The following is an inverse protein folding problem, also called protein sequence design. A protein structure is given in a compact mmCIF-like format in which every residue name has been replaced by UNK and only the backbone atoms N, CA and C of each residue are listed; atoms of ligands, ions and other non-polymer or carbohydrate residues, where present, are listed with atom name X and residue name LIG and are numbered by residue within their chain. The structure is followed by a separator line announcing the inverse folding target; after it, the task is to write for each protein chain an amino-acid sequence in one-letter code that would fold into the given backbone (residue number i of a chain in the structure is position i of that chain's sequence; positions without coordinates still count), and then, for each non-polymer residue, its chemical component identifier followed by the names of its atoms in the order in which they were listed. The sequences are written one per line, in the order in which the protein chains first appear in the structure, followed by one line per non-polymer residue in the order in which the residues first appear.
data_IF_663306669140
#
_entry.id   IF_663306669140
#
_cell.length_a   1.000
_cell.length_b   1.000
_cell.length_c   1.000
_cell.angle_alpha   90.00
_cell.angle_beta   90.00
_cell.angle_gamma   90.00
#
_symmetry.space_group_name_H-M   'P 1'
#
loop_
_entity.id
_entity.type
_entity.pdbx_description
1 polymer ?
#
# COMPACT_ATOMS: atom_id res chain seq x y z
N UNK A 1 -4.75 2.12 47.02
CA UNK A 1 -5.14 1.08 46.23
C UNK A 1 -4.82 1.53 44.44
N UNK A 2 -3.70 1.35 43.86
CA UNK A 2 -3.47 2.03 42.54
C UNK A 2 -4.51 1.36 41.69
N UNK A 3 -5.04 1.46 40.92
CA UNK A 3 -6.15 1.45 39.83
C UNK A 3 -5.15 0.32 38.76
N UNK A 4 -5.68 -0.84 38.01
CA UNK A 4 -5.90 -1.59 37.25
C UNK A 4 -5.19 -1.12 36.17
N UNK A 5 -4.40 -1.47 35.63
CA UNK A 5 -4.23 -0.70 33.88
C UNK A 5 -4.68 -1.62 33.15
N UNK A 6 -6.17 -0.61 32.21
CA UNK A 6 -6.89 -1.38 31.24
C UNK A 6 -5.94 -1.51 30.23
N UNK A 7 -5.11 -2.85 29.78
CA UNK A 7 -4.54 -3.26 28.66
C UNK A 7 -5.95 -3.42 27.75
N UNK A 8 -5.71 -2.18 27.00
CA UNK A 8 -6.84 -2.38 25.79
C UNK A 8 -5.67 -3.07 24.99
N UNK A 9 -5.30 -3.94 24.17
CA UNK A 9 -4.89 -4.27 22.74
C UNK A 9 -4.87 -3.40 21.81
N UNK A 10 -4.41 -3.34 20.59
CA UNK A 10 -4.98 -2.38 19.39
C UNK A 10 -6.24 -3.39 19.15
N UNK A 11 -7.16 -2.30 18.30
CA UNK A 11 -8.55 -3.30 17.97
C UNK A 11 -7.85 -4.14 17.09
N UNK A 12 -8.06 -5.25 17.17
CA UNK A 12 -7.43 -6.49 16.40
C UNK A 12 -8.36 -6.22 14.48
N UNK A 13 -9.62 -5.36 14.85
CA UNK A 13 -10.25 -5.32 13.21
C UNK A 13 -9.13 -4.21 12.45
N UNK A 14 -8.50 -3.50 12.80
CA UNK A 14 -7.83 -2.27 11.68
C UNK A 14 -6.85 -2.97 10.95
N UNK A 15 -5.45 -3.82 11.51
CA UNK A 15 -5.26 -4.97 10.95
C UNK A 15 -5.80 -5.80 9.95
N UNK A 16 -6.92 -6.47 10.45
CA UNK A 16 -7.51 -7.92 9.74
C UNK A 16 -8.09 -6.87 8.44
N UNK A 17 -8.63 -5.56 8.79
CA UNK A 17 -9.67 -4.80 7.75
C UNK A 17 -8.43 -4.63 6.72
N UNK A 18 -7.45 -4.20 6.66
CA UNK A 18 -6.14 -3.79 5.73
C UNK A 18 -5.46 -5.09 4.75
N UNK A 19 -6.01 -6.51 5.56
CA UNK A 19 -5.91 -7.38 5.11
C UNK A 19 -7.07 -7.82 4.15
N UNK A 20 -8.23 -7.87 4.71
CA UNK A 20 -9.85 -8.03 3.64
C UNK A 20 -9.88 -7.12 2.47
N UNK A 21 -9.58 -5.59 2.56
CA UNK A 21 -9.40 -4.70 1.86
C UNK A 21 -9.26 -5.29 -0.04
N UNK A 22 -8.37 -6.39 0.19
CA UNK A 22 -7.97 -6.36 -1.19
C UNK A 22 -9.06 -7.67 -1.95
N UNK A 23 -10.04 -7.72 -1.23
CA UNK A 23 -11.01 -8.65 -1.65
C UNK A 23 -12.38 -8.34 -1.99
N UNK A 24 -12.42 -7.04 -1.37
CA UNK A 24 -13.72 -6.20 -1.52
C UNK A 24 -13.93 -6.01 -3.03
N UNK A 25 -15.19 -5.37 -3.32
CA UNK A 25 -15.98 -5.18 -4.27
C UNK A 25 -15.41 -3.62 -4.85
N UNK A 26 -14.93 -2.70 -4.04
CA UNK A 26 -15.46 -1.09 -4.13
C UNK A 26 -14.01 -0.87 -5.03
N UNK A 27 -14.48 0.18 -5.84
CA UNK A 27 -13.53 0.57 -6.69
C UNK A 27 -13.11 2.46 -7.05
N UNK A 28 -12.10 2.47 -7.28
CA UNK A 28 -12.19 4.29 -7.68
C UNK A 28 -11.94 5.19 -6.53
N UNK A 29 -12.71 6.21 -6.00
CA UNK A 29 -12.24 7.26 -5.02
C UNK A 29 -13.05 6.26 -3.64
N UNK A 30 -13.76 5.39 -4.03
CA UNK A 30 -14.36 4.84 -2.87
C UNK A 30 -13.68 3.92 -1.91
N UNK A 31 -12.70 3.39 -2.99
CA UNK A 31 -12.12 1.99 -2.58
C UNK A 31 -10.63 3.14 -1.84
N UNK A 32 -10.03 4.20 -2.62
CA UNK A 32 -9.26 5.16 -2.20
C UNK A 32 -9.31 5.53 -0.50
N UNK A 33 -10.52 6.04 -0.16
CA UNK A 33 -11.11 6.99 0.80
C UNK A 33 -10.79 5.98 1.55
N UNK A 34 -11.53 4.74 1.45
CA UNK A 34 -11.48 3.39 2.35
C UNK A 34 -9.74 3.08 3.22
N UNK A 35 -9.09 2.60 2.15
CA UNK A 35 -7.54 2.26 1.72
C UNK A 35 -6.97 3.55 3.09
N UNK A 36 -6.95 4.79 2.49
CA UNK A 36 -6.81 6.07 3.43
C UNK A 36 -6.75 5.83 4.72
N UNK A 37 -8.39 5.66 4.95
CA UNK A 37 -8.97 5.83 6.37
C UNK A 37 -8.24 4.73 7.42
N UNK A 38 -8.06 3.41 6.58
CA UNK A 38 -7.69 2.37 7.30
C UNK A 38 -6.56 2.36 7.13
N UNK A 39 -5.02 2.95 6.90
CA UNK A 39 -3.87 3.15 6.64
C UNK A 39 -3.76 4.77 7.56
N UNK A 40 -4.57 5.35 7.59
CA UNK A 40 -4.46 6.72 8.76
C UNK A 40 -4.95 6.12 9.96
N UNK A 41 -5.52 5.25 10.07
CA UNK A 41 -6.25 4.37 11.51
C UNK A 41 -4.94 3.70 11.96
N UNK A 42 -4.41 3.07 11.20
CA UNK A 42 -3.49 1.78 11.68
C UNK A 42 -2.15 2.86 12.18
N UNK A 43 -1.96 4.09 11.76
CA UNK A 43 -0.57 5.12 11.97
C UNK A 43 -1.38 5.58 13.63
N UNK A 44 -2.59 6.03 13.61
CA UNK A 44 -3.10 6.82 14.66
C UNK A 44 -2.84 5.75 15.90
N UNK A 45 -3.10 4.57 16.18
CA UNK A 45 -3.39 3.55 17.04
C UNK A 45 -2.08 2.95 17.59
N UNK A 46 -0.80 2.61 16.15
CA UNK A 46 0.20 2.46 15.81
C UNK A 46 0.91 3.53 17.22
N UNK A 47 0.76 4.89 17.02
CA UNK A 47 1.19 5.66 17.74
C UNK A 47 0.85 6.28 19.06
N UNK A 48 -0.65 5.43 19.61
CA UNK A 48 -1.03 5.71 20.47
C UNK A 48 -0.51 4.56 21.56
N UNK A 49 -0.31 3.33 20.78
CA UNK A 49 0.32 2.29 21.76
C UNK A 49 1.60 2.68 22.40
N UNK A 50 2.67 3.76 21.73
CA UNK A 50 3.90 3.96 22.03
C UNK A 50 4.34 2.57 20.97
N UNK A 51 4.34 2.20 19.87
CA UNK A 51 4.37 1.60 18.82
C UNK A 51 4.89 0.34 19.43
N UNK A 52 4.10 -0.68 20.46
CA UNK A 52 4.63 -1.99 20.92
C UNK A 52 4.30 -2.94 20.02
N UNK A 53 3.37 -3.17 19.10
CA UNK A 53 3.13 -3.80 18.36
C UNK A 53 3.89 -3.82 16.69
N UNK A 54 3.93 -2.32 16.63
CA UNK A 54 4.25 -1.77 15.08
C UNK A 54 4.99 -3.05 14.32
N UNK A 55 6.22 -3.24 14.74
CA UNK A 55 6.79 -4.50 13.24
C UNK A 55 6.28 -5.53 13.19
N UNK A 56 5.92 -5.84 14.20
CA UNK A 56 4.81 -7.74 14.10
C UNK A 56 3.96 -7.13 13.39
N UNK A 57 2.84 -6.07 13.33
CA UNK A 57 1.55 -5.71 12.46
C UNK A 57 1.98 -5.22 11.22
N UNK A 58 3.18 -4.27 11.16
CA UNK A 58 3.86 -4.30 9.83
C UNK A 58 4.19 -5.54 9.06
N UNK A 59 4.78 -6.27 9.10
CA UNK A 59 4.94 -7.22 8.98
C UNK A 59 3.55 -8.68 8.47
N UNK A 60 2.61 -8.47 9.44
CA UNK A 60 2.12 -8.91 8.81
C UNK A 60 0.87 -8.44 7.55
N UNK A 61 0.82 -6.98 7.62
CA UNK A 61 0.00 -6.18 6.56
C UNK A 61 1.12 -6.33 5.38
N UNK A 62 2.36 -6.27 5.57
CA UNK A 62 3.20 -6.50 4.08
C UNK A 62 2.91 -7.88 3.24
N UNK A 63 2.99 -9.22 4.23
CA UNK A 63 2.75 -10.55 4.42
C UNK A 63 1.51 -10.57 3.19
N UNK A 64 0.79 -9.98 3.99
CA UNK A 64 -1.30 -10.56 3.37
C UNK A 64 -0.76 -9.51 1.75
N UNK A 65 -0.52 -8.21 1.53
CA UNK A 65 -0.33 -7.70 0.51
C UNK A 65 0.43 -8.31 -0.58
N UNK A 66 1.98 -8.75 -0.55
CA UNK A 66 2.47 -9.56 -1.19
C UNK A 66 1.32 -10.91 -1.91
N UNK A 67 0.73 -11.33 -0.40
CA UNK A 67 -0.24 -12.17 -1.16
C UNK A 67 -1.22 -12.17 -1.90
N UNK A 68 -1.99 -10.99 -1.41
CA UNK A 68 -2.79 -10.30 -2.30
C UNK A 68 -2.55 -10.54 -3.98
N UNK A 69 -1.61 -9.64 -3.77
CA UNK A 69 -1.02 -9.01 -5.50
C UNK A 69 -0.69 -10.50 -6.52
N UNK A 70 0.01 -11.51 -5.63
CA UNK A 70 0.07 -12.54 -6.14
C UNK A 70 -1.20 -13.63 -6.72
N UNK A 71 -2.24 -13.19 -5.61
CA UNK A 71 -3.33 -13.92 -5.75
C UNK A 71 -4.70 -13.34 -6.53
N UNK A 72 -3.90 -12.04 -7.04
CA UNK A 72 -4.96 -11.22 -7.57
C UNK A 72 -5.09 -12.12 -9.31
N UNK A 73 -6.42 -12.61 -9.41
CA UNK A 73 -6.63 -13.08 -10.95
C UNK A 73 -7.00 -11.50 -11.32
N UNK A 74 -6.71 -11.24 -12.70
CA UNK A 74 -6.84 -10.39 -13.54
C UNK A 74 -8.20 -9.62 -13.48
N UNK A 75 -9.36 -9.77 -12.52
CA UNK A 75 -9.89 -8.70 -12.78
C UNK A 75 -10.20 -7.55 -13.53
N UNK A 76 -11.42 -6.92 -14.22
CA UNK A 76 -11.38 -5.55 -14.49
C UNK A 76 -11.22 -4.28 -13.53
N UNK A 77 -11.50 -4.81 -12.08
CA UNK A 77 -11.85 -4.12 -10.82
C UNK A 77 -10.48 -3.76 -10.62
N UNK A 78 -9.36 -3.73 -11.36
CA UNK A 78 -7.84 -3.53 -10.19
C UNK A 78 -7.56 -2.40 -10.94
N UNK A 79 -8.01 -1.93 -12.75
CA UNK A 79 -7.73 -1.00 -12.94
C UNK A 79 -8.17 0.14 -12.31
N UNK A 80 -9.02 -0.01 -11.69
CA UNK A 80 -10.23 1.14 -11.23
C UNK A 80 -9.59 1.01 -9.84
N UNK A 81 -8.17 0.60 -9.36
CA UNK A 81 -7.83 0.36 -8.42
C UNK A 81 -6.01 1.28 -7.64
N UNK A 82 -5.99 1.77 -9.08
CA UNK A 82 -4.18 1.79 -9.03
C UNK A 82 -3.60 2.87 -7.91
N UNK A 83 -4.43 3.81 -8.00
CA UNK A 83 -3.94 5.22 -6.62
C UNK A 83 -3.80 4.58 -5.53
N UNK A 84 -4.77 3.45 -5.37
CA UNK A 84 -5.04 3.11 -4.32
C UNK A 84 -3.42 2.21 -4.03
N UNK A 85 -3.02 1.16 -4.78
CA UNK A 85 -1.92 0.38 -4.66
C UNK A 85 -0.68 1.30 -4.65
N UNK A 86 -0.42 2.86 -5.89
CA UNK A 86 0.56 3.90 -5.38
C UNK A 86 0.40 3.93 -4.11
N UNK A 87 -0.78 4.61 -3.57
CA UNK A 87 -0.73 5.07 -1.80
C UNK A 87 -0.32 3.70 -0.84
N UNK A 88 -1.12 2.83 -1.06
CA UNK A 88 0.17 1.45 -0.43
C UNK A 88 1.43 1.36 0.16
N UNK A 89 1.73 1.75 -1.55
CA UNK A 89 3.24 1.73 -1.54
C UNK A 89 4.26 2.70 -1.02
N UNK A 90 3.66 3.83 -1.25
CA UNK A 90 4.18 4.84 -0.29
C UNK A 90 4.49 4.40 1.09
N UNK A 91 3.15 4.46 1.71
CA UNK A 91 2.67 4.01 2.95
C UNK A 91 3.90 3.07 3.33
N UNK A 92 4.21 2.19 2.69
CA UNK A 92 5.11 0.66 3.12
C UNK A 92 6.54 1.63 2.89
N UNK A 93 6.79 2.56 2.20
CA UNK A 93 8.17 2.75 2.46
C UNK A 93 8.79 4.08 3.80
N UNK A 94 7.18 4.83 3.85
CA UNK A 94 7.33 5.41 5.14
C UNK A 94 7.46 4.32 6.55
N UNK A 95 6.78 3.34 6.21
CA UNK A 95 7.21 2.24 7.48
C UNK A 95 8.00 2.11 7.74
N UNK A 96 9.05 1.74 6.47
CA UNK A 96 10.53 1.64 6.36
C UNK A 96 11.13 2.72 7.33
N UNK A 97 10.98 3.78 6.74
CA UNK A 97 11.60 5.28 7.31
C UNK A 97 11.30 5.06 8.99
N UNK A 98 10.36 5.01 9.58
CA UNK A 98 9.58 4.77 10.48
C UNK A 98 10.36 3.45 11.43
N UNK A 99 10.51 2.42 11.05
CA UNK A 99 11.43 1.34 12.11
C UNK A 99 12.88 1.61 11.80
N UNK A 100 13.60 2.66 11.05
CA UNK A 100 14.64 2.70 10.96
C UNK A 100 14.66 3.86 12.22
N UNK A 101 13.80 4.75 12.76
CA UNK A 101 13.66 6.24 12.93
C UNK A 101 13.79 5.63 14.42
N UNK A 102 12.56 5.43 14.61
CA UNK A 102 12.32 4.71 16.16
C UNK A 102 12.89 3.47 16.96
N UNK A 103 13.27 2.45 15.69
CA UNK A 103 14.05 1.37 16.51
C UNK A 103 15.34 1.08 16.40
N UNK A 104 15.96 2.28 15.52
CA UNK A 104 17.34 2.24 15.01
C UNK A 104 17.49 0.39 14.23
N UNK A 105 16.46 0.27 13.95
CA UNK A 105 16.51 -1.56 13.43
C UNK A 105 16.59 -1.18 11.19
N UNK A 106 17.31 -1.41 10.90
CA UNK A 106 17.30 -1.39 9.57
C UNK A 106 16.03 -2.60 9.12
N UNK A 107 15.03 -2.26 8.46
CA UNK A 107 14.12 -2.84 8.27
C UNK A 107 14.87 -4.08 7.17
N UNK A 108 14.47 -5.13 7.77
CA UNK A 108 14.53 -6.37 6.80
C UNK A 108 14.45 -5.95 5.12
N UNK A 109 15.41 -5.76 4.29
CA UNK A 109 15.19 -5.43 3.19
C UNK A 109 14.35 -5.90 1.50
N UNK A 110 14.46 -7.44 2.22
CA UNK A 110 13.64 -8.33 1.01
C UNK A 110 12.00 -8.10 1.48
N UNK A 111 11.66 -8.07 2.48
CA UNK A 111 9.78 -7.50 2.44
C UNK A 111 9.63 -6.64 1.65
N UNK A 112 9.42 -5.22 1.56
CA UNK A 112 9.36 -4.11 0.80
C UNK A 112 9.93 -4.42 -0.42
N UNK A 113 10.86 -5.04 -1.15
CA UNK A 113 11.16 -5.09 -2.01
C UNK A 113 10.36 -6.55 -3.12
N UNK A 114 9.80 -7.33 -2.30
CA UNK A 114 8.91 -8.17 -2.59
C UNK A 114 7.51 -7.17 -2.90
N UNK A 115 7.05 -6.60 -1.77
CA UNK A 115 5.69 -6.02 -2.10
C UNK A 115 6.35 -4.92 -3.55
N UNK A 116 7.09 -4.35 -3.70
CA UNK A 116 7.51 -3.30 -4.70
C UNK A 116 7.12 -4.10 -6.40
N UNK A 117 8.29 -5.42 -6.14
CA UNK A 117 8.27 -6.45 -7.07
C UNK A 117 6.49 -6.53 -8.08
N UNK A 118 5.97 -7.43 -6.47
CA UNK A 118 4.87 -8.30 -6.64
C UNK A 118 4.03 -7.10 -7.36
N UNK A 119 3.92 -5.32 -6.91
CA UNK A 119 3.36 -4.36 -7.17
C UNK A 119 3.63 -4.24 -8.91
N UNK A 120 4.80 -4.22 -9.07
CA UNK A 120 5.28 -3.82 -10.80
C UNK A 120 4.96 -5.05 -11.60
N UNK A 121 5.24 -6.09 -11.10
CA UNK A 121 4.81 -7.48 -11.99
C UNK A 121 3.23 -7.51 -12.16
N UNK A 122 2.25 -6.57 -11.21
CA UNK A 122 1.07 -6.78 -11.36
C UNK A 122 0.49 -5.40 -12.49
N UNK A 123 1.34 -4.43 -12.03
CA UNK A 123 0.99 -3.15 -12.75
C UNK A 123 1.64 -3.17 -14.64
N UNK A 124 2.55 -4.23 -14.65
CA UNK A 124 3.14 -4.35 -15.76
C UNK A 124 1.90 -5.41 -16.82
N UNK A 125 1.37 -6.18 -15.75
CA UNK A 125 0.54 -7.08 -16.70
C UNK A 125 -0.75 -6.42 -17.33
N UNK A 126 -1.16 -5.66 -16.32
CA UNK A 126 -2.66 -4.32 -16.46
C UNK A 126 -2.19 -3.50 -17.91
N UNK A 127 -0.93 -3.10 -17.90
CA UNK A 127 -0.70 -2.26 -18.46
C UNK A 127 -0.60 -2.82 -20.32
N UNK A 128 0.23 -4.56 -20.02
CA UNK A 128 0.19 -5.17 -21.62
C UNK A 128 -1.25 -5.70 -21.77
N UNK A 129 -2.29 -6.20 -20.71
CA UNK A 129 -3.34 -6.32 -21.13
C UNK A 129 -4.39 -5.39 -22.16
N UNK A 130 -4.08 -3.91 -21.00
CA UNK A 130 -5.27 -2.54 -21.43
C UNK A 130 -4.63 -2.08 -22.95
N UNK A 131 -3.34 -2.46 -23.34
CA UNK A 131 -2.03 -2.11 -24.75
C UNK A 131 -2.12 -0.35 -24.15
N UNK A 132 -2.04 -0.17 -23.05
CA UNK A 132 -2.30 1.12 -22.45
C UNK A 132 -3.16 2.26 -22.50
N UNK A 133 -4.29 1.53 -23.06
CA UNK A 133 -5.59 2.15 -22.75
C UNK A 133 -5.84 2.75 -21.44
N UNK A 134 -5.57 1.88 -20.45
CA UNK A 134 -5.99 2.47 -19.06
C UNK A 134 -5.17 2.28 -18.16
N UNK A 135 -4.44 2.29 -16.95
CA UNK A 135 -5.92 3.07 -16.35
C UNK A 135 -5.62 4.94 -16.12
N UNK A 136 -6.88 5.60 -15.77
CA UNK A 136 -6.73 6.85 -14.98
C UNK A 136 -6.73 6.66 -13.80
N UNK A 137 -6.04 8.00 -12.87
CA UNK A 137 -5.90 8.26 -11.86
C UNK A 137 -7.17 8.73 -11.37
N UNK A 138 -8.20 7.68 -10.59
CA UNK A 138 -9.32 7.76 -10.24
C UNK A 138 -9.83 8.77 -9.14
N UNK A 139 -8.84 9.33 -8.73
CA UNK A 139 -8.74 10.29 -7.30
C UNK A 139 -8.08 11.92 -8.16
N UNK A 140 -9.14 12.85 -7.82
CA UNK A 140 -8.79 13.94 -8.33
C UNK A 140 -8.19 14.93 -7.42
N UNK A 141 -7.92 14.65 -6.03
CA UNK A 141 -6.57 15.25 -5.20
C UNK A 141 -5.73 15.08 -5.74
N UNK A 142 -5.38 16.16 -6.25
CA UNK A 142 -3.81 16.75 -6.50
C UNK A 142 -2.44 16.62 -5.43
N UNK A 143 -3.00 17.05 -4.54
CA UNK A 143 -1.86 17.07 -3.54
C UNK A 143 -1.87 15.64 -2.55
N UNK A 144 -2.89 14.99 -2.95
CA UNK A 144 -2.53 13.36 -2.25
C UNK A 144 -1.91 12.42 -3.38
N UNK A 145 -2.31 13.04 -4.50
CA UNK A 145 -1.60 12.33 -5.81
C UNK A 145 0.19 12.68 -5.94
N UNK A 146 0.37 13.70 -5.60
CA UNK A 146 1.75 14.38 -5.20
C UNK A 146 2.76 13.74 -4.19
N UNK A 147 1.81 13.41 -3.38
CA UNK A 147 2.09 12.81 -2.14
C UNK A 147 2.85 11.24 -2.44
N UNK A 148 2.23 11.08 -3.11
CA UNK A 148 2.13 8.57 -3.66
C UNK A 148 3.39 9.49 -4.46
N UNK A 149 3.74 10.38 -4.91
CA UNK A 149 5.09 10.42 -5.66
C UNK A 149 5.56 9.55 -6.50
N UNK A 150 4.34 8.91 -7.30
CA UNK A 150 3.87 8.16 -8.50
C UNK A 150 5.20 7.86 -9.31
N UNK A 151 5.62 8.92 -9.74
CA UNK A 151 7.00 9.05 -10.71
C UNK A 151 8.26 8.13 -10.36
N UNK A 152 8.29 8.44 -9.04
CA UNK A 152 9.62 7.92 -8.10
C UNK A 152 9.18 6.61 -8.10
N UNK A 153 8.07 5.60 -7.76
CA UNK A 153 7.79 4.03 -7.38
C UNK A 153 8.31 3.69 -9.18
N UNK A 154 7.84 4.50 -10.25
CA UNK A 154 8.29 3.56 -11.48
C UNK A 154 9.61 4.31 -12.09
N UNK A 155 9.87 5.14 -11.87
CA UNK A 155 11.82 4.88 -12.41
C UNK A 155 12.38 3.66 -11.46
N UNK A 156 12.24 3.38 -10.80
CA UNK A 156 12.59 2.26 -9.85
C UNK A 156 12.18 0.91 -10.22
N UNK A 157 11.06 1.12 -11.58
CA UNK A 157 10.77 -0.03 -12.24
C UNK A 157 12.09 -0.30 -13.55
N UNK A 158 12.77 -1.36 -13.28
CA UNK A 158 13.95 -1.60 -14.32
C UNK A 158 13.99 -2.04 -15.46
N UNK A 159 12.11 -3.06 -15.58
CA UNK A 159 12.27 -4.13 -16.24
C UNK A 159 11.10 -4.46 -17.63
N UNK A 160 10.10 -2.54 -17.53
CA UNK A 160 9.49 -2.15 -18.68
C UNK A 160 10.82 -1.90 -19.85
N UNK A 161 10.62 -2.32 -20.49
CA UNK A 161 11.40 -2.08 -21.57
C UNK A 161 10.51 -0.46 -22.56
N UNK A 162 10.09 0.20 -21.82
CA UNK A 162 9.43 1.22 -22.56
C UNK A 162 8.65 2.23 -21.40
N UNK A 163 10.01 2.27 -20.56
CA UNK A 163 9.40 3.20 -19.44
C UNK A 163 8.46 4.53 -19.84
N UNK A 164 9.26 5.20 -20.98
CA UNK A 164 8.19 6.58 -21.18
C UNK A 164 6.54 6.18 -21.43
N UNK A 165 6.68 5.07 -21.81
CA UNK A 165 4.96 4.80 -22.48
C UNK A 165 4.50 4.08 -21.34
N UNK A 166 5.15 3.76 -20.18
CA UNK A 166 4.39 3.69 -19.27
C UNK A 166 4.05 4.62 -18.22
N UNK A 167 5.09 6.14 -18.40
CA UNK A 167 4.79 7.38 -17.92
C UNK A 167 4.08 7.55 -18.62
N UNK A 168 3.60 7.93 -19.74
CA UNK A 168 2.76 8.58 -20.20
C UNK A 168 1.00 7.99 -20.13
N UNK A 169 1.04 6.58 -19.72
CA UNK A 169 -0.08 6.05 -19.56
C UNK A 169 -0.74 6.61 -18.10
N UNK A 170 0.15 7.55 -17.27
CA UNK A 170 -0.92 7.70 -15.93
C UNK A 170 -0.68 9.82 -16.20
N UNK A 171 -1.41 9.98 -17.52
CA UNK A 171 -1.02 11.51 -17.17
C UNK A 171 -2.67 11.79 -18.14
#
# INVERSE_FOLDING_TARGET
MPQGYNQNPPPLDTVARIVSIFHEDTIGQEFFDTVLDLFTTFDRTSYSQNNTTFTNDRTHILNSIISSFTAIDTSPKIQDRIDSYFYICCRIEEYDTRVRSFFGMWPASSHNKQVRQALHNYLVKIFVETKGAKPNLNISDKNQLNKMNIREHLVNITTINNEDTFLAFLV
#
